data_IF_182514459712
#
_entry.id   IF_182514459712
#
_cell.length_a   1.000
_cell.length_b   1.000
_cell.length_c   1.000
_cell.angle_alpha   90.00
_cell.angle_beta   90.00
_cell.angle_gamma   90.00
#
_symmetry.space_group_name_H-M   'P 1'
#
loop_
_entity.id
_entity.type
_entity.pdbx_description
1 polymer ?
#
# COMPACT_ATOMS: atom_id res chain seq x y z
N UNK A 1 20.23 -1.82 4.09
CA UNK A 1 18.68 -2.26 4.88
C UNK A 1 18.07 -3.54 4.30
N UNK A 2 17.91 -4.47 5.29
CA UNK A 2 17.68 -5.77 4.75
C UNK A 2 16.52 -5.62 4.19
N UNK A 3 16.51 -6.40 3.12
CA UNK A 3 14.99 -7.07 2.06
C UNK A 3 14.40 -8.19 2.88
N UNK A 4 12.79 -8.30 2.70
CA UNK A 4 12.12 -9.07 3.14
C UNK A 4 11.22 -9.74 2.36
N UNK A 5 11.07 -10.77 2.30
CA UNK A 5 10.34 -11.98 1.39
C UNK A 5 9.66 -13.03 2.06
N UNK A 6 8.14 -12.56 2.19
CA UNK A 6 7.38 -13.57 3.02
C UNK A 6 6.23 -14.14 2.38
N UNK A 7 6.37 -15.45 2.25
CA UNK A 7 5.53 -16.09 1.82
C UNK A 7 4.95 -17.26 2.74
N UNK A 8 3.03 -17.29 2.66
CA UNK A 8 2.09 -17.98 3.22
C UNK A 8 2.30 -19.47 2.47
N UNK A 9 2.37 -20.53 3.03
CA UNK A 9 2.15 -21.83 3.15
C UNK A 9 1.03 -22.40 4.32
N UNK A 10 1.23 -24.00 3.47
CA UNK A 10 0.02 -24.83 4.09
C UNK A 10 0.62 -25.35 5.36
N UNK A 11 1.56 -25.22 5.95
CA UNK A 11 2.49 -25.39 7.02
C UNK A 11 2.16 -24.86 8.32
N UNK A 12 2.48 -25.49 9.17
CA UNK A 12 2.39 -24.97 10.61
C UNK A 12 3.69 -24.14 11.49
N UNK A 13 5.16 -24.12 10.41
CA UNK A 13 6.22 -23.88 10.64
C UNK A 13 6.37 -22.64 10.22
N UNK A 14 7.32 -21.80 10.86
CA UNK A 14 7.86 -20.67 10.52
C UNK A 14 9.75 -20.99 10.03
N UNK A 15 10.02 -20.94 8.79
CA UNK A 15 11.22 -21.15 8.17
C UNK A 15 11.65 -20.03 7.79
N UNK A 16 12.93 -19.57 8.40
CA UNK A 16 13.76 -18.58 8.38
C UNK A 16 14.91 -18.48 7.31
N UNK A 17 15.33 -18.15 6.05
CA UNK A 17 16.86 -18.39 5.21
C UNK A 17 16.58 -16.92 5.09
N UNK A 18 18.11 -16.92 5.70
CA UNK A 18 19.23 -15.33 5.42
C UNK A 18 19.70 -15.61 4.10
N UNK A 19 20.02 -15.02 3.55
CA UNK A 19 20.58 -14.48 2.98
C UNK A 19 21.67 -13.40 2.34
N UNK A 20 23.02 -13.82 2.52
CA UNK A 20 24.30 -12.79 2.33
C UNK A 20 24.67 -12.46 1.31
N UNK A 21 24.69 -11.13 0.37
CA UNK A 21 25.37 -10.61 -0.67
C UNK A 21 26.73 -9.57 -0.12
N UNK A 22 27.91 -9.62 -0.49
CA UNK A 22 28.94 -9.01 -0.67
C UNK A 22 29.30 -8.42 -1.81
N UNK A 23 29.49 -7.07 -1.82
CA UNK A 23 29.80 -5.81 -3.08
C UNK A 23 28.94 -6.82 -3.74
N UNK A 24 27.50 -7.08 -4.14
CA UNK A 24 27.14 -7.12 -4.77
C UNK A 24 27.06 -8.54 -5.22
N UNK A 25 27.88 -9.40 -4.32
CA UNK A 25 27.75 -10.86 -5.07
C UNK A 25 27.50 -11.78 -3.92
N UNK A 26 26.53 -12.92 -4.48
CA UNK A 26 26.09 -13.94 -3.77
C UNK A 26 27.40 -14.19 -3.15
N UNK A 27 27.61 -15.04 -1.70
CA UNK A 27 28.30 -15.79 -0.73
C UNK A 27 27.97 -16.95 -0.48
N UNK A 28 28.85 -18.05 -1.15
CA UNK A 28 28.70 -19.38 -1.23
C UNK A 28 29.18 -19.92 0.24
N UNK A 29 30.59 -19.12 0.65
CA UNK A 29 31.20 -19.77 2.06
C UNK A 29 31.80 -17.83 1.99
N UNK A 30 31.78 -18.06 3.31
CA UNK A 30 32.28 -16.95 4.02
C UNK A 30 33.80 -16.98 4.27
N UNK A 31 34.38 -15.56 3.93
CA UNK A 31 35.78 -15.67 3.62
C UNK A 31 36.02 -15.01 5.06
N UNK A 32 37.32 -14.36 5.49
CA UNK A 32 37.63 -13.43 7.01
C UNK A 32 36.83 -11.91 6.48
N UNK A 33 36.92 -11.71 5.78
CA UNK A 33 36.58 -10.01 5.08
C UNK A 33 34.64 -10.15 5.60
N UNK A 34 34.20 -11.02 4.99
CA UNK A 34 33.07 -11.26 5.09
C UNK A 34 32.41 -12.06 6.36
N UNK A 35 32.93 -12.55 7.41
CA UNK A 35 32.85 -13.07 8.22
C UNK A 35 32.98 -11.60 9.86
N UNK A 36 34.14 -10.82 9.29
CA UNK A 36 34.05 -9.89 9.76
C UNK A 36 33.34 -8.60 9.85
N UNK A 37 32.80 -8.46 8.63
CA UNK A 37 31.63 -7.28 8.56
C UNK A 37 30.08 -8.03 9.03
N UNK A 38 30.25 -9.59 9.24
CA UNK A 38 28.53 -10.28 9.20
C UNK A 38 28.50 -9.99 11.13
N UNK A 39 30.30 -9.93 11.77
CA UNK A 39 30.50 -9.81 13.19
C UNK A 39 29.98 -8.85 13.80
N UNK A 40 30.24 -7.32 12.87
CA UNK A 40 28.95 -6.42 13.14
C UNK A 40 27.23 -6.52 13.12
N UNK A 41 26.63 -7.37 13.10
CA UNK A 41 25.53 -7.48 13.02
C UNK A 41 25.29 -8.71 14.13
N UNK A 42 24.02 -8.18 14.83
CA UNK A 42 23.30 -9.46 15.29
C UNK A 42 22.09 -9.78 14.85
N UNK A 43 21.91 -11.37 14.90
CA UNK A 43 20.93 -12.01 14.80
C UNK A 43 19.93 -12.91 15.85
N UNK A 44 19.06 -12.25 16.31
CA UNK A 44 18.35 -12.87 17.23
C UNK A 44 17.41 -13.37 17.10
N UNK A 45 16.93 -14.73 17.08
CA UNK A 45 15.84 -15.30 16.57
C UNK A 45 14.93 -16.25 18.20
N UNK A 46 14.01 -15.94 18.37
CA UNK A 46 13.67 -16.05 19.65
C UNK A 46 11.74 -16.62 19.29
N UNK A 47 11.79 -17.36 20.26
CA UNK A 47 10.11 -18.19 20.35
C UNK A 47 9.66 -18.22 21.69
N UNK A 48 8.39 -17.50 21.66
CA UNK A 48 8.03 -17.12 22.71
C UNK A 48 6.15 -17.41 22.58
N UNK A 49 5.72 -18.83 23.17
CA UNK A 49 4.49 -19.11 23.39
C UNK A 49 4.08 -19.05 21.54
N UNK A 50 3.12 -18.76 20.85
CA UNK A 50 2.70 -18.39 19.74
C UNK A 50 3.42 -17.14 19.02
N UNK A 51 4.50 -16.61 19.51
CA UNK A 51 5.45 -15.61 19.14
C UNK A 51 6.52 -15.60 18.41
N UNK A 52 6.79 -15.20 17.27
CA UNK A 52 8.25 -16.08 16.65
C UNK A 52 9.01 -14.45 16.48
N UNK A 53 10.11 -13.83 17.03
CA UNK A 53 11.06 -13.41 16.71
C UNK A 53 12.28 -13.12 15.89
N UNK A 54 12.08 -12.38 14.46
CA UNK A 54 13.42 -12.21 14.16
C UNK A 54 14.09 -11.07 14.40
N UNK A 55 15.22 -10.29 14.83
CA UNK A 55 15.28 -9.31 14.84
C UNK A 55 16.77 -9.23 14.18
N UNK A 56 17.69 -7.99 13.28
CA UNK A 56 18.44 -7.98 13.04
C UNK A 56 19.15 -6.78 13.12
N UNK A 57 19.95 -6.25 14.14
CA UNK A 57 20.69 -5.01 14.91
C UNK A 57 22.05 -4.84 14.13
N UNK A 58 22.32 -4.00 13.39
CA UNK A 58 23.87 -3.14 13.45
C UNK A 58 24.25 -2.90 14.33
N UNK A 59 25.42 -3.46 15.39
CA UNK A 59 25.92 -3.47 16.43
C UNK A 59 26.31 -1.58 16.91
N UNK A 60 27.22 -1.15 15.60
CA UNK A 60 27.51 -0.06 16.03
C UNK A 60 27.02 1.05 14.66
N UNK A 61 27.42 2.16 15.11
CA UNK A 61 27.50 3.42 13.69
C UNK A 61 28.58 3.42 12.86
N UNK A 62 29.01 1.66 12.25
CA UNK A 62 29.95 1.37 11.21
C UNK A 62 29.64 2.08 9.74
N UNK A 63 30.79 3.18 9.23
CA UNK A 63 30.47 3.48 7.93
C UNK A 63 29.69 2.52 6.74
N UNK A 64 29.78 3.27 5.78
CA UNK A 64 28.80 1.93 4.34
C UNK A 64 29.26 0.48 4.58
N UNK A 65 28.32 -0.52 5.09
CA UNK A 65 28.80 -1.96 5.19
C UNK A 65 28.65 -2.38 3.35
N UNK A 66 29.39 -3.13 2.92
CA UNK A 66 29.07 -3.57 1.65
C UNK A 66 28.44 -4.90 1.40
N UNK A 67 27.79 -5.56 3.10
CA UNK A 67 27.04 -6.13 3.13
C UNK A 67 25.49 -5.83 3.12
N UNK A 68 25.25 -6.78 2.02
CA UNK A 68 23.17 -6.93 1.87
C UNK A 68 22.68 -8.02 2.37
N UNK A 69 22.15 -7.51 3.43
CA UNK A 69 21.16 -8.94 3.88
C UNK A 69 20.21 -9.16 3.46
N UNK A 70 19.10 -10.58 2.97
CA UNK A 70 18.09 -10.39 2.36
C UNK A 70 17.57 -11.55 3.55
N UNK A 71 16.04 -12.10 3.88
CA UNK A 71 15.34 -13.19 4.44
C UNK A 71 14.20 -13.45 3.25
N UNK A 72 14.19 -15.01 3.15
CA UNK A 72 13.15 -15.28 2.55
C UNK A 72 12.36 -16.21 3.95
N UNK A 73 11.18 -15.98 4.56
CA UNK A 73 10.25 -16.49 5.04
C UNK A 73 9.34 -17.43 5.00
N UNK A 74 9.27 -17.97 5.08
CA UNK A 74 8.08 -19.19 5.04
C UNK A 74 7.69 -19.31 6.26
N UNK A 75 5.68 -18.62 6.36
CA UNK A 75 5.08 -19.18 7.39
C UNK A 75 3.54 -19.37 6.88
N UNK A 76 2.90 -20.17 8.17
CA UNK A 76 1.56 -20.63 8.18
C UNK A 76 0.72 -19.55 7.58
N UNK A 77 -0.05 -19.71 6.31
CA UNK A 77 -1.18 -18.51 5.98
C UNK A 77 -1.52 -18.01 6.60
N UNK A 78 -2.56 -18.67 8.04
CA UNK A 78 -2.94 -17.63 8.72
C UNK A 78 -2.40 -17.79 9.76
N UNK A 79 -1.46 -16.36 9.44
CA UNK A 79 -1.04 -15.45 10.99
C UNK A 79 -1.23 -14.43 10.75
N UNK A 80 -0.62 -13.40 12.02
CA UNK A 80 -0.83 -12.20 11.81
C UNK A 80 0.91 -11.81 12.16
N UNK A 81 1.10 -10.44 11.57
CA UNK A 81 2.61 -10.36 11.70
C UNK A 81 3.02 -8.75 11.62
N UNK A 82 4.14 -8.72 12.22
CA UNK A 82 4.41 -7.24 11.81
C UNK A 82 5.93 -7.45 11.52
N UNK A 83 6.57 -6.48 9.94
CA UNK A 83 7.39 -6.98 9.20
C UNK A 83 8.02 -5.15 9.08
N UNK A 84 9.18 -4.79 9.38
CA UNK A 84 9.81 -3.69 9.97
C UNK A 84 11.32 -3.57 9.07
N UNK A 85 11.51 -2.57 8.51
CA UNK A 85 13.00 -2.51 7.67
C UNK A 85 13.37 -1.21 7.56
N UNK A 86 14.35 -0.86 7.86
CA UNK A 86 14.89 0.77 7.49
C UNK A 86 15.35 1.30 6.64
N UNK A 87 15.35 0.28 5.10
CA UNK A 87 15.88 0.84 4.03
C UNK A 87 15.48 -0.30 2.72
N UNK A 88 15.79 -1.87 3.59
CA UNK A 88 15.37 -2.92 2.02
C UNK A 88 13.79 -3.03 1.64
N UNK A 89 13.51 -3.41 1.20
CA UNK A 89 11.85 -3.94 0.90
C UNK A 89 11.37 -4.83 0.84
N UNK A 90 10.04 -4.86 1.38
CA UNK A 90 9.39 -5.79 2.23
C UNK A 90 8.41 -6.16 0.83
N UNK A 91 8.34 -7.80 0.66
CA UNK A 91 7.68 -8.44 -0.20
C UNK A 91 6.44 -9.41 0.89
N UNK A 92 5.47 -9.61 0.87
CA UNK A 92 4.08 -10.35 1.12
C UNK A 92 3.77 -11.25 0.68
N UNK A 93 3.73 -12.25 0.64
CA UNK A 93 1.86 -13.03 -0.19
C UNK A 93 1.81 -14.37 0.45
N UNK A 94 0.46 -14.62 0.04
CA UNK A 94 -0.64 -15.26 0.34
C UNK A 94 -0.46 -15.85 2.05
N UNK A 95 -1.01 -14.35 2.72
CA UNK A 95 -0.85 -14.58 4.04
C UNK A 95 -2.61 -14.13 4.10
N UNK A 96 -2.91 -14.34 5.48
CA UNK A 96 -4.48 -14.52 5.56
C UNK A 96 -4.63 -13.87 7.39
N UNK A 97 -4.61 -12.44 7.27
CA UNK A 97 -4.61 -12.10 9.30
C UNK A 97 -4.57 -10.83 8.66
N UNK A 98 -4.03 -10.53 10.07
CA UNK A 98 -3.57 -9.13 10.50
C UNK A 98 -1.98 -8.72 9.90
N UNK A 99 -1.68 -7.91 9.06
CA UNK A 99 -0.43 -7.72 8.92
C UNK A 99 0.23 -6.07 9.19
N UNK A 100 0.77 -5.88 9.94
CA UNK A 100 1.63 -4.47 9.71
C UNK A 100 2.97 -4.23 9.58
N UNK A 101 2.91 -3.48 8.11
CA UNK A 101 4.26 -3.59 7.11
C UNK A 101 4.91 -2.10 7.44
N UNK A 102 6.06 -2.10 7.74
CA UNK A 102 6.61 -0.55 7.51
C UNK A 102 8.20 -0.69 7.28
N UNK A 103 8.69 0.43 6.25
CA UNK A 103 9.65 0.54 6.01
C UNK A 103 10.22 2.25 5.82
N UNK A 104 11.51 2.29 5.76
CA UNK A 104 11.85 3.33 6.16
C UNK A 104 12.10 4.33 4.59
N UNK A 105 12.75 3.19 3.66
CA UNK A 105 13.29 3.55 2.22
C UNK A 105 12.80 2.48 1.18
N UNK A 106 12.81 1.25 2.02
CA UNK A 106 12.37 0.37 0.22
C UNK A 106 10.91 0.35 0.05
N UNK A 107 10.69 -0.33 -1.08
CA UNK A 107 9.50 -0.79 -1.39
C UNK A 107 8.39 -1.70 -0.45
N UNK A 108 6.74 -1.81 -0.83
CA UNK A 108 6.13 -2.84 -0.17
C UNK A 108 5.63 -3.19 -1.48
N UNK A 109 5.33 -4.16 -1.03
CA UNK A 109 4.66 -5.39 -1.98
C UNK A 109 3.35 -6.48 -1.41
N UNK A 110 2.04 -6.45 -1.64
CA UNK A 110 1.03 -7.23 -1.09
C UNK A 110 0.77 -7.84 -2.09
N UNK A 111 0.60 -8.90 -2.28
CA UNK A 111 0.26 -10.26 -2.84
C UNK A 111 -0.67 -11.65 -2.62
N UNK A 112 -1.96 -11.58 -3.27
CA UNK A 112 -2.94 -12.71 -2.92
C UNK A 112 -3.24 -12.74 -1.21
N UNK A 113 -2.93 -11.68 -1.21
CA UNK A 113 -3.33 -12.04 0.87
C UNK A 113 -4.61 -11.30 1.22
N UNK A 114 -5.38 -11.49 2.55
CA UNK A 114 -6.77 -10.98 2.97
C UNK A 114 -6.53 -11.23 4.31
N UNK A 115 -7.76 -10.03 5.04
CA UNK A 115 -7.55 -10.06 6.14
C UNK A 115 -7.57 -8.47 6.60
N UNK A 116 -6.99 -8.40 6.70
CA UNK A 116 -6.49 -6.15 7.51
C UNK A 116 -5.24 -6.02 7.22
N UNK A 117 -4.53 -5.29 6.47
CA UNK A 117 -3.20 -5.03 6.24
C UNK A 117 -3.02 -3.45 6.24
N UNK A 118 -2.16 -2.63 7.19
CA UNK A 118 -1.89 -1.40 7.58
C UNK A 118 -0.32 -1.35 7.15
N UNK A 119 0.05 -0.69 6.19
CA UNK A 119 1.70 0.11 5.70
C UNK A 119 2.07 1.01 5.80
N UNK A 120 3.08 1.69 6.58
CA UNK A 120 3.50 2.89 6.70
C UNK A 120 4.91 2.52 6.20
N UNK A 121 5.29 3.89 4.84
CA UNK A 121 6.33 4.07 4.04
C UNK A 121 6.97 5.52 4.24
N UNK A 122 8.63 5.79 4.20
CA UNK A 122 8.23 6.89 4.57
C UNK A 122 9.15 7.51 2.59
N UNK A 123 9.08 6.45 1.94
CA UNK A 123 9.78 7.36 0.56
C UNK A 123 9.66 5.83 -0.72
N UNK A 124 9.67 4.68 0.05
CA UNK A 124 9.82 3.91 -1.60
C UNK A 124 8.11 3.91 -1.39
N UNK A 125 7.57 2.97 -2.83
CA UNK A 125 6.97 3.14 -3.67
C UNK A 125 5.67 1.83 -2.97
N UNK A 126 4.50 1.92 -2.82
CA UNK A 126 3.63 0.37 -2.11
C UNK A 126 2.91 -0.26 -3.53
N UNK A 127 2.77 -1.43 -3.21
CA UNK A 127 2.39 -1.77 -4.41
C UNK A 127 1.15 -3.38 -3.92
N UNK A 128 0.25 -3.43 -4.01
CA UNK A 128 -0.73 -4.23 -3.60
C UNK A 128 -1.54 -4.95 -4.98
N UNK A 129 -1.23 -6.08 -4.98
CA UNK A 129 -2.44 -7.13 -5.63
C UNK A 129 -3.32 -8.09 -5.48
N UNK A 130 -4.59 -8.10 -5.93
CA UNK A 130 -5.34 -9.58 -5.54
C UNK A 130 -5.23 -9.86 -3.72
N UNK A 131 -6.16 -8.97 -3.30
CA UNK A 131 -6.53 -8.64 -1.72
C UNK A 131 -7.59 -8.19 -1.59
N UNK A 132 -8.12 -9.06 -0.17
CA UNK A 132 -9.11 -9.11 0.20
C UNK A 132 -9.43 -8.65 1.46
N UNK A 133 -10.04 -7.56 1.78
CA UNK A 133 -9.75 -7.22 3.22
C UNK A 133 -9.88 -5.55 3.41
N UNK A 134 -9.69 -5.05 4.45
CA UNK A 134 -9.48 -3.43 4.72
C UNK A 134 -7.90 -3.26 4.81
N UNK A 135 -7.40 -2.88 3.84
CA UNK A 135 -6.26 -2.03 3.57
C UNK A 135 -6.02 -0.51 4.08
N UNK A 136 -5.09 -0.12 4.83
CA UNK A 136 -4.72 0.85 5.37
C UNK A 136 -3.18 1.44 5.08
N UNK A 137 -2.96 2.39 4.02
CA UNK A 137 -1.41 2.80 3.25
C UNK A 137 -1.18 4.00 4.03
N UNK A 138 -0.24 4.44 4.46
CA UNK A 138 0.01 5.64 5.07
C UNK A 138 1.31 5.81 4.27
N UNK A 139 1.61 6.65 3.62
CA UNK A 139 3.44 6.70 2.27
C UNK A 139 3.33 8.25 2.45
N UNK A 140 5.08 8.94 2.71
CA UNK A 140 5.05 10.32 2.83
C UNK A 140 5.58 10.38 1.38
N UNK A 141 6.17 9.63 0.21
CA UNK A 141 6.67 10.10 -0.84
C UNK A 141 6.35 8.98 -1.65
N UNK A 142 6.43 7.94 -1.74
CA UNK A 142 6.30 6.71 -2.95
C UNK A 142 4.72 6.95 -3.71
N UNK A 143 5.18 6.24 -5.13
CA UNK A 143 3.99 6.14 -5.41
C UNK A 143 3.04 4.95 -4.67
N UNK A 144 1.90 4.89 -4.92
CA UNK A 144 0.86 3.93 -4.56
C UNK A 144 -0.40 2.79 -5.62
N UNK A 145 0.48 2.01 -5.85
CA UNK A 145 -0.57 1.47 -6.28
C UNK A 145 -1.41 0.34 -6.26
N UNK A 146 -2.52 -0.09 -6.33
CA UNK A 146 -3.40 -0.94 -5.66
C UNK A 146 -4.37 -1.31 -6.72
N UNK A 147 -4.35 -2.67 -7.62
CA UNK A 147 -4.74 -3.70 -8.25
C UNK A 147 -6.04 -4.67 -7.52
N UNK A 148 -7.24 -5.09 -8.10
CA UNK A 148 -7.87 -5.99 -7.85
C UNK A 148 -7.84 -6.31 -5.76
N UNK A 149 -8.47 -4.94 -5.37
CA UNK A 149 -9.03 -5.24 -4.11
C UNK A 149 -10.77 -5.40 -4.04
N UNK A 150 -11.01 -6.11 -2.92
CA UNK A 150 -12.67 -6.01 -2.37
C UNK A 150 -12.29 -6.35 -1.13
N UNK A 151 -13.21 -4.42 -0.53
CA UNK A 151 -12.88 -4.52 0.62
C UNK A 151 -13.06 -2.81 0.93
N UNK A 152 -12.24 -2.79 2.23
CA UNK A 152 -12.29 -0.90 2.30
C UNK A 152 -10.56 -0.49 1.87
N UNK A 153 -10.71 0.53 1.45
CA UNK A 153 -9.70 0.82 1.28
C UNK A 153 -9.12 2.88 1.77
N UNK A 154 -8.12 2.52 2.75
CA UNK A 154 -7.66 3.66 3.25
C UNK A 154 -6.44 4.17 2.49
N UNK A 155 -6.29 5.52 1.82
CA UNK A 155 -4.87 5.86 1.65
C UNK A 155 -4.63 6.96 1.96
N UNK A 156 -3.24 7.24 2.23
CA UNK A 156 -3.26 8.72 3.04
C UNK A 156 -1.32 9.27 2.28
N UNK A 157 -1.40 9.79 1.06
CA UNK A 157 0.51 9.91 1.19
C UNK A 157 -0.12 11.60 1.03
N UNK A 158 1.36 11.90 1.22
CA UNK A 158 2.07 13.28 1.20
C UNK A 158 2.89 13.57 -0.28
N UNK A 159 2.78 12.71 -1.42
CA UNK A 159 3.86 12.86 -2.39
C UNK A 159 2.80 11.66 -3.25
N UNK A 160 3.78 11.40 -3.82
CA UNK A 160 3.46 10.23 -5.11
C UNK A 160 1.91 10.18 -5.65
N UNK A 161 2.01 9.73 -6.74
CA UNK A 161 0.99 9.19 -7.40
C UNK A 161 -0.18 7.91 -6.87
N UNK A 162 -1.26 7.81 -6.72
CA UNK A 162 -2.54 7.10 -6.15
C UNK A 162 -2.96 6.53 -7.41
N UNK A 163 -2.77 5.18 -8.01
CA UNK A 163 -3.75 4.35 -9.06
C UNK A 163 -4.05 3.20 -8.10
N UNK A 164 -5.60 2.74 -8.75
CA UNK A 164 -6.18 2.39 -8.22
C UNK A 164 -7.08 1.68 -9.01
N UNK A 165 -7.44 0.28 -9.32
CA UNK A 165 -7.77 -0.21 -10.67
C UNK A 165 -8.81 -1.24 -9.51
N UNK A 166 -9.51 -1.75 -10.66
CA UNK A 166 -10.39 -2.97 -10.03
C UNK A 166 -10.59 -3.05 -8.35
N UNK A 167 -11.40 -1.56 -8.14
CA UNK A 167 -11.64 -1.96 -6.72
C UNK A 167 -12.75 -2.02 -6.68
N UNK A 168 -13.51 -2.91 -5.68
CA UNK A 168 -15.03 -3.54 -4.99
C UNK A 168 -15.18 -2.58 -3.84
N UNK A 169 -15.68 -2.06 -3.50
CA UNK A 169 -15.68 -1.50 -1.81
C UNK A 169 -16.00 -0.30 -1.57
N UNK A 170 -15.30 0.58 -0.66
CA UNK A 170 -15.24 1.71 0.02
C UNK A 170 -13.47 2.75 -0.36
N UNK A 171 -13.82 3.72 -0.72
CA UNK A 171 -12.68 4.09 -1.03
C UNK A 171 -11.98 5.58 -0.18
N UNK A 172 -11.03 6.01 0.61
CA UNK A 172 -11.01 7.03 1.46
C UNK A 172 -9.38 7.13 1.01
N UNK A 173 -9.07 8.40 -0.20
CA UNK A 173 -7.60 8.12 -1.14
C UNK A 173 -7.30 9.72 -0.48
N UNK A 174 -6.28 10.83 0.21
CA UNK A 174 -5.62 11.78 0.32
C UNK A 174 -4.50 11.95 -0.19
N UNK A 175 -4.10 12.89 -0.99
CA UNK A 175 -2.43 13.10 -1.37
C UNK A 175 -2.56 14.90 -0.88
N UNK A 176 -1.28 15.33 -0.64
CA UNK A 176 -1.05 16.76 -0.37
C UNK A 176 -0.62 16.96 -2.04
N UNK A 177 -0.04 15.96 -2.69
CA UNK A 177 0.57 16.46 -4.30
C UNK A 177 0.04 15.93 -5.47
N UNK A 178 -0.10 14.76 -5.67
CA UNK A 178 0.17 13.71 -6.63
C UNK A 178 -1.50 13.28 -7.29
N UNK A 179 -1.59 13.03 -8.40
CA UNK A 179 -2.47 12.85 -8.80
C UNK A 179 -3.23 11.61 -8.22
N UNK A 180 -4.10 11.20 -8.65
CA UNK A 180 -4.99 10.06 -7.86
C UNK A 180 -5.91 9.90 -9.42
N UNK A 181 -5.63 8.75 -9.79
CA UNK A 181 -6.66 8.09 -10.54
C UNK A 181 -7.58 6.36 -9.83
N UNK A 182 -8.42 6.45 -9.67
CA UNK A 182 -9.58 5.66 -9.26
C UNK A 182 -10.65 5.01 -10.36
N UNK A 183 -10.28 3.03 -10.60
CA UNK A 183 -11.25 2.95 -11.58
C UNK A 183 -11.81 1.66 -10.15
N UNK A 184 -13.02 1.74 -10.16
CA UNK A 184 -14.19 1.12 -9.13
C UNK A 184 -14.74 -0.21 -10.14
N UNK A 185 -14.57 -1.49 -9.76
CA UNK A 185 -15.04 -2.50 -9.87
C UNK A 185 -16.93 -2.53 -9.60
N UNK A 186 -16.92 -2.31 -8.49
CA UNK A 186 -18.04 -1.67 -7.60
C UNK A 186 -17.86 -0.27 -6.49
N UNK A 187 -18.75 -0.10 -6.44
CA UNK A 187 -19.22 1.19 -5.48
C UNK A 187 -20.17 0.96 -4.34
N UNK A 188 -19.71 0.29 -2.89
CA UNK A 188 -20.51 0.22 -1.76
C UNK A 188 -21.02 0.80 -0.56
N UNK A 189 -20.41 1.88 -0.15
CA UNK A 189 -20.71 2.78 0.74
C UNK A 189 -20.31 3.99 0.60
N UNK A 190 -18.83 4.31 0.19
CA UNK A 190 -18.76 5.68 0.07
C UNK A 190 -17.23 6.04 -1.54
N UNK A 191 -17.10 6.94 -1.80
CA UNK A 191 -16.02 7.02 -2.40
C UNK A 191 -15.69 8.81 -1.78
N UNK A 192 -14.29 8.88 -1.17
CA UNK A 192 -13.84 10.07 -0.79
C UNK A 192 -12.26 10.23 -1.27
N UNK A 193 -12.56 11.42 -2.43
CA UNK A 193 -10.63 11.35 -2.75
C UNK A 193 -10.66 13.00 -2.67
N UNK A 194 -9.74 13.32 -1.61
CA UNK A 194 -8.59 14.82 -1.83
C UNK A 194 -7.51 14.83 -2.25
N UNK A 195 -7.25 15.83 -2.81
CA UNK A 195 -5.77 16.39 -3.23
C UNK A 195 -5.82 18.25 -2.88
N UNK A 196 -4.60 18.11 -2.28
CA UNK A 196 -4.17 19.81 -2.37
C UNK A 196 -3.74 20.30 -3.95
N UNK A 197 -3.30 19.28 -3.99
CA UNK A 197 -2.32 19.74 -5.77
C UNK A 197 -2.62 19.04 -7.01
N UNK A 198 -2.49 17.89 -6.70
CA UNK A 198 -3.02 17.07 -8.19
C UNK A 198 -4.36 16.89 -8.47
N UNK A 199 -4.32 16.36 -9.76
CA UNK A 199 -5.75 16.28 -10.55
C UNK A 199 -6.59 14.69 -9.68
N UNK A 200 -8.06 14.91 -9.91
CA UNK A 200 -8.46 13.42 -9.90
C UNK A 200 -8.90 12.71 -10.50
N UNK A 201 -9.13 11.77 -11.39
CA UNK A 201 -9.98 10.85 -12.18
C UNK A 201 -10.50 9.77 -10.98
N UNK A 202 -11.93 9.84 -11.36
CA UNK A 202 -12.73 8.55 -11.05
C UNK A 202 -13.12 7.82 -11.73
N UNK A 203 -13.35 6.56 -12.23
CA UNK A 203 -14.62 5.48 -12.93
C UNK A 203 -15.52 4.67 -12.41
N UNK A 204 -16.44 5.38 -12.25
CA UNK A 204 -17.42 4.47 -11.21
C UNK A 204 -18.42 3.84 -12.01
N UNK A 205 -19.35 2.75 -11.46
CA UNK A 205 -19.72 2.15 -12.35
C UNK A 205 -21.50 2.64 -12.75
N UNK A 206 -21.60 2.66 -13.94
CA UNK A 206 -23.16 3.48 -14.25
C UNK A 206 -24.36 2.32 -13.39
N UNK A 207 -25.63 3.36 -13.68
CA UNK A 207 -26.69 2.83 -12.80
C UNK A 207 -27.00 2.92 -11.10
N UNK A 208 -25.74 3.49 -10.38
CA UNK A 208 -25.97 3.81 -9.06
C UNK A 208 -26.56 4.90 -8.75
N UNK A 209 -27.22 4.52 -7.89
CA UNK A 209 -27.83 6.26 -7.60
C UNK A 209 -26.73 6.60 -6.04
N UNK A 210 -26.04 7.73 -6.53
CA UNK A 210 -25.09 8.69 -5.61
C UNK A 210 -25.37 10.10 -5.42
N UNK A 211 -25.10 11.01 -3.94
CA UNK A 211 -24.94 12.00 -3.67
C UNK A 211 -23.41 12.40 -4.57
N UNK A 212 -23.31 13.31 -4.82
CA UNK A 212 -21.90 14.26 -5.49
C UNK A 212 -21.38 15.43 -4.91
N UNK A 213 -20.54 15.56 -4.36
CA UNK A 213 -19.80 16.58 -3.94
C UNK A 213 -18.87 16.98 -4.16
N UNK A 214 -19.00 17.45 -5.75
CA UNK A 214 -17.31 17.45 -6.30
C UNK A 214 -16.89 19.50 -7.05
N UNK A 215 -15.49 19.55 -6.11
CA UNK A 215 -15.06 20.58 -6.10
C UNK A 215 -13.42 20.82 -6.24
N UNK A 216 -13.07 21.81 -7.54
CA UNK A 216 -12.06 21.95 -8.02
C UNK A 216 -11.47 23.02 -8.67
N UNK A 217 -10.27 22.96 -9.23
CA UNK A 217 -10.28 24.06 -10.37
C UNK A 217 -11.11 24.04 -11.31
N UNK A 218 -11.55 22.78 -11.98
CA UNK A 218 -12.57 22.79 -13.00
C UNK A 218 -13.11 21.10 -12.93
N UNK A 219 -14.05 20.82 -12.92
CA UNK A 219 -14.79 19.92 -12.64
C UNK A 219 -15.19 19.35 -14.05
N UNK A 220 -15.37 18.34 -14.49
CA UNK A 220 -15.27 17.39 -15.68
C UNK A 220 -16.55 16.34 -15.05
N UNK A 221 -17.77 15.79 -15.84
CA UNK A 221 -18.39 14.62 -15.63
C UNK A 221 -19.52 14.64 -16.85
N UNK A 222 -19.72 13.67 -17.29
CA UNK A 222 -21.14 13.56 -17.95
C UNK A 222 -22.03 12.94 -17.45
N UNK A 223 -23.05 13.92 -17.05
CA UNK A 223 -24.03 13.91 -15.83
C UNK A 223 -25.25 13.27 -16.62
N UNK A 224 -26.04 11.46 -16.29
CA UNK A 224 -27.34 11.15 -16.68
C UNK A 224 -28.00 11.20 -15.57
N UNK A 225 -29.56 11.34 -15.43
CA UNK A 225 -30.63 11.60 -14.58
C UNK A 225 -29.96 12.40 -13.36
N UNK A 226 -29.60 13.37 -13.47
CA UNK A 226 -28.49 14.57 -12.37
C UNK A 226 -30.09 15.79 -11.61
N UNK A 227 -30.17 16.07 -10.64
CA UNK A 227 -30.70 16.75 -9.91
C UNK A 227 -29.51 17.49 -8.89
N UNK A 228 -29.33 18.88 -9.37
CA UNK A 228 -28.39 19.51 -8.64
C UNK A 228 -28.34 20.57 -9.38
N UNK A 229 -26.84 21.07 -8.88
CA UNK A 229 -26.13 22.44 -9.19
C UNK A 229 -24.86 22.35 -9.71
N UNK A 230 -24.65 22.41 -11.38
CA UNK A 230 -23.39 22.47 -12.25
C UNK A 230 -22.75 24.21 -12.26
N UNK A 231 -20.90 23.93 -11.47
CA UNK A 231 -20.49 24.90 -12.26
C UNK A 231 -19.19 24.44 -12.81
N UNK A 232 -18.61 25.88 -13.56
CA UNK A 232 -17.43 25.42 -13.91
C UNK A 232 -16.11 24.50 -12.89
N UNK A 233 -16.57 24.31 -11.69
CA UNK A 233 -15.62 24.39 -10.31
C UNK A 233 -15.98 23.79 -9.39
N UNK A 234 -17.29 22.98 -9.53
CA UNK A 234 -18.08 22.76 -8.89
C UNK A 234 -19.57 21.76 -8.99
N UNK A 235 -19.80 20.45 -8.45
CA UNK A 235 -20.69 20.00 -8.91
C UNK A 235 -21.53 19.15 -8.00
N UNK A 236 -22.76 19.78 -7.67
CA UNK A 236 -23.16 19.55 -5.97
C UNK A 236 -24.76 18.89 -6.66
N UNK A 237 -25.20 17.75 -6.26
CA UNK A 237 -26.59 17.16 -6.48
C UNK A 237 -26.54 15.80 -6.20
N UNK A 238 -27.63 15.20 -7.25
CA UNK A 238 -27.85 13.21 -6.83
C UNK A 238 -28.00 13.27 -8.39
N UNK A 239 -27.32 11.37 -8.60
CA UNK A 239 -27.73 11.11 -9.38
C UNK A 239 -28.67 9.81 -9.52
N UNK A 240 -29.68 9.53 -10.42
CA UNK A 240 -30.29 8.35 -9.95
C UNK A 240 -31.05 8.33 -8.56
N UNK A 241 -31.85 9.48 -8.25
CA UNK A 241 -32.28 9.58 -7.01
C UNK A 241 -31.15 9.81 -5.49
N UNK A 242 -29.97 9.88 -5.88
CA UNK A 242 -29.05 9.75 -4.86
C UNK A 242 -29.07 8.61 -4.22
N UNK A 243 -28.25 8.53 -2.78
CA UNK A 243 -27.61 7.10 -2.86
C UNK A 243 -26.18 7.32 -2.12
N UNK A 244 -25.32 6.77 -2.99
CA UNK A 244 -23.63 6.70 -2.22
C UNK A 244 -23.12 7.75 -1.84
N UNK A 245 -22.53 8.28 -0.94
CA UNK A 245 -21.65 9.63 -1.28
C UNK A 245 -20.28 9.23 -1.94
N UNK A 246 -20.82 10.69 -2.71
CA UNK A 246 -18.89 10.70 -4.11
C UNK A 246 -18.46 11.78 -3.50
N UNK A 247 -17.35 12.32 -2.62
CA UNK A 247 -16.59 13.31 -2.07
C UNK A 247 -15.12 13.50 -3.08
N UNK A 248 -15.18 14.26 -3.76
CA UNK A 248 -13.73 14.73 -4.57
C UNK A 248 -13.51 16.42 -4.75
N UNK A 249 -12.49 16.16 -4.31
CA UNK A 249 -11.82 17.67 -3.82
C UNK A 249 -10.56 18.16 -4.21
N UNK A 250 -10.22 18.83 -5.07
CA UNK A 250 -8.88 19.46 -5.38
C UNK A 250 -8.99 20.82 -5.26
N UNK A 251 -8.05 21.13 -4.39
CA UNK A 251 -7.48 22.82 -4.31
C UNK A 251 -6.98 23.12 -5.34
N UNK A 252 -5.87 22.68 -6.15
CA UNK A 252 -5.17 23.04 -7.39
C UNK A 252 -5.74 22.18 -8.73
N UNK A 253 -6.46 20.73 -8.62
CA UNK A 253 -5.69 19.77 -9.63
C UNK A 253 -7.53 19.74 -10.80
N UNK A 254 -7.74 19.57 -11.27
CA UNK A 254 -9.02 19.35 -12.60
C UNK A 254 -9.62 18.04 -11.77
N UNK A 255 -11.14 18.06 -11.80
CA UNK A 255 -12.13 16.76 -11.07
C UNK A 255 -12.55 15.99 -11.93
N UNK A 256 -12.37 15.19 -12.55
CA UNK A 256 -12.70 14.03 -13.74
C UNK A 256 -13.85 13.36 -13.49
N UNK A 257 -14.92 12.87 -13.08
CA UNK A 257 -15.92 11.75 -12.64
C UNK A 257 -16.71 10.72 -14.32
N UNK A 258 -16.36 9.91 -14.03
CA UNK A 258 -16.46 9.20 -15.55
C UNK A 258 -17.01 7.97 -14.97
N UNK A 259 -18.60 7.54 -15.82
CA UNK A 259 -18.84 6.63 -15.85
C UNK A 259 -18.65 5.11 -16.67
N UNK A 260 -18.62 4.01 -16.34
CA UNK A 260 -18.46 2.63 -17.08
C UNK A 260 -19.65 1.66 -16.82
#
# INVERSE_FOLDING_TARGET
GSSVAVSGGSGNEVIVAMYVKYDGREIETADTEVEGELGNYTLDISQSGNTIAVIVKKKHNIGRSKLNLSFKIQVPEKMSSKFQSSGGSISVEGLNGNQEIATSGGSIQVLNSRGYVNTHSSGGSLKVENFEGNLDVQSSGGSVKVNQLTGDLIVNTSGGSVNLEEISGSISANTSGGPIRAQLSNLEKELRIKSSGGSITAVVPEGLGLNLDLSGGRVNSKLSNFSGEVKKDRILGKINGGGIPVTMQSSGGSINLEFN
#
